data_IF_196553276731
#
_entry.id   IF_196553276731
#
_cell.length_a   1.000
_cell.length_b   1.000
_cell.length_c   1.000
_cell.angle_alpha   90.00
_cell.angle_beta   90.00
_cell.angle_gamma   90.00
#
_symmetry.space_group_name_H-M   'P 1'
#
loop_
_entity.id
_entity.type
_entity.pdbx_description
1 polymer ?
#
# COMPACT_ATOMS: atom_id res chain seq x y z
N UNK A 1 6.15 10.42 13.47
CA UNK A 1 5.69 9.97 12.13
C UNK A 1 3.87 10.90 11.81
N UNK A 2 4.55 11.31 10.12
CA UNK A 2 3.15 12.25 10.02
C UNK A 2 3.27 11.19 8.80
N UNK A 3 1.80 11.07 8.74
CA UNK A 3 1.58 10.19 7.67
C UNK A 3 0.72 11.26 6.26
N UNK A 4 1.21 11.58 4.99
CA UNK A 4 0.47 12.38 3.98
C UNK A 4 -0.25 11.48 3.16
N UNK A 5 -0.95 12.19 2.07
CA UNK A 5 -1.40 11.00 0.45
C UNK A 5 -0.32 10.23 -0.20
N UNK A 6 0.93 11.75 -0.18
CA UNK A 6 1.89 11.36 -0.92
C UNK A 6 3.22 10.94 0.01
N UNK A 7 3.65 11.63 0.85
CA UNK A 7 4.92 11.95 1.55
C UNK A 7 4.57 11.25 2.81
N UNK A 8 5.85 10.87 3.30
CA UNK A 8 5.87 10.48 4.78
C UNK A 8 7.29 11.32 5.64
N UNK A 9 6.91 11.86 6.43
CA UNK A 9 7.90 13.09 7.19
C UNK A 9 8.17 11.58 8.93
N UNK A 10 9.29 11.71 9.15
CA UNK A 10 9.19 11.02 10.35
C UNK A 10 11.00 11.53 10.87
N UNK A 11 10.67 11.88 12.29
CA UNK A 11 11.88 11.92 12.66
C UNK A 11 12.68 10.28 13.45
N UNK A 12 14.27 10.26 13.21
CA UNK A 12 14.71 9.53 13.31
C UNK A 12 15.96 9.56 14.08
N UNK A 13 16.20 8.98 15.48
CA UNK A 13 17.76 8.98 15.65
C UNK A 13 18.80 7.64 15.05
N UNK A 14 19.71 8.19 14.66
CA UNK A 14 21.09 7.92 14.26
C UNK A 14 22.06 7.72 14.42
N UNK A 15 22.65 6.93 15.52
CA UNK A 15 23.78 6.90 16.44
C UNK A 15 23.25 7.77 17.51
N UNK A 16 24.21 8.80 17.67
CA UNK A 16 24.26 9.96 18.79
C UNK A 16 23.02 11.13 17.97
N UNK A 17 23.02 11.12 17.16
CA UNK A 17 22.12 12.15 16.02
C UNK A 17 20.74 12.24 16.20
N UNK A 18 20.07 13.32 15.88
CA UNK A 18 18.35 13.39 15.08
C UNK A 18 18.65 13.83 14.14
N UNK A 19 17.73 13.23 13.19
CA UNK A 19 17.33 14.15 12.07
C UNK A 19 16.03 13.76 11.87
N UNK A 20 14.97 14.62 11.00
CA UNK A 20 13.89 14.58 10.10
C UNK A 20 14.66 14.10 8.50
N UNK A 21 13.56 12.89 8.17
CA UNK A 21 13.52 12.29 7.20
C UNK A 21 12.44 12.66 6.22
N UNK A 22 12.55 12.92 4.89
CA UNK A 22 11.44 13.29 4.41
C UNK A 22 11.45 11.74 2.81
N UNK A 23 9.98 11.06 2.50
CA UNK A 23 10.42 10.28 1.78
C UNK A 23 8.69 10.42 0.42
N UNK A 24 9.43 10.50 -0.22
CA UNK A 24 8.29 10.75 -1.53
C UNK A 24 7.44 9.63 -1.49
N UNK A 25 7.19 8.91 -0.76
CA UNK A 25 6.15 7.70 -0.85
C UNK A 25 5.59 7.71 0.96
N UNK A 26 3.92 7.22 0.67
CA UNK A 26 2.93 7.30 1.63
C UNK A 26 3.43 5.83 2.34
N UNK A 27 2.99 5.78 3.57
CA UNK A 27 2.65 4.29 4.24
C UNK A 27 3.81 4.01 5.12
N UNK A 28 3.54 4.07 6.64
CA UNK A 28 4.07 3.65 7.58
C UNK A 28 5.09 2.65 7.32
N UNK A 29 5.00 1.25 6.41
CA UNK A 29 5.79 0.39 6.37
C UNK A 29 7.35 0.73 5.65
N UNK A 30 7.16 1.70 4.55
CA UNK A 30 7.93 2.46 4.02
C UNK A 30 9.27 3.06 5.22
N UNK A 31 8.21 3.80 5.81
CA UNK A 31 9.29 4.38 7.12
C UNK A 31 9.91 3.02 7.76
N UNK A 32 9.57 1.57 7.99
CA UNK A 32 10.29 0.39 8.51
C UNK A 32 11.28 0.42 7.27
N UNK A 33 11.04 0.30 6.34
CA UNK A 33 11.79 0.18 5.49
C UNK A 33 13.25 1.00 5.06
N UNK A 34 12.94 2.05 5.40
CA UNK A 34 14.01 3.08 5.00
C UNK A 34 14.59 3.28 6.89
N UNK A 35 14.11 2.91 7.60
CA UNK A 35 14.82 2.89 9.05
C UNK A 35 15.79 1.73 8.94
N UNK A 36 15.65 0.98 8.30
CA UNK A 36 17.02 -0.68 8.17
C UNK A 36 18.01 -0.07 6.92
N UNK A 37 17.43 0.66 5.79
CA UNK A 37 18.69 1.27 4.63
C UNK A 37 19.22 2.44 5.55
N UNK A 38 18.67 3.24 6.67
CA UNK A 38 19.53 4.58 7.37
C UNK A 38 20.50 4.20 8.04
N UNK A 39 20.03 2.70 9.33
CA UNK A 39 20.50 2.38 9.88
C UNK A 39 22.26 1.17 9.24
N UNK A 40 21.80 0.61 7.64
CA UNK A 40 22.97 -0.20 7.15
C UNK A 40 23.90 1.12 6.53
N UNK A 41 23.30 2.38 6.13
CA UNK A 41 24.39 3.76 5.85
C UNK A 41 24.92 3.51 7.61
N UNK A 42 24.76 3.92 8.21
CA UNK A 42 25.08 4.50 9.35
C UNK A 42 26.33 3.68 9.63
N UNK A 43 26.54 1.92 9.61
CA UNK A 43 27.08 1.44 9.80
C UNK A 43 28.06 1.37 8.67
N UNK A 44 27.83 1.71 7.77
CA UNK A 44 28.78 1.98 6.22
C UNK A 44 29.80 3.42 6.73
N UNK A 45 29.40 4.14 7.76
CA UNK A 45 29.91 5.27 8.35
C UNK A 45 29.34 6.81 6.56
N UNK A 46 28.50 6.67 6.14
CA UNK A 46 27.55 7.21 5.41
C UNK A 46 26.98 8.89 6.26
N UNK A 47 27.23 9.92 5.81
CA UNK A 47 26.67 10.97 6.51
C UNK A 47 25.51 11.30 6.77
N UNK A 48 24.88 11.80 7.91
CA UNK A 48 23.76 12.10 8.14
C UNK A 48 23.22 13.13 7.26
N UNK A 49 23.94 13.83 6.30
CA UNK A 49 23.30 14.68 5.41
C UNK A 49 23.45 13.81 3.86
N UNK A 50 23.93 12.98 3.66
CA UNK A 50 24.13 12.13 2.24
C UNK A 50 22.67 11.32 2.44
N UNK A 51 22.49 10.50 3.29
CA UNK A 51 21.51 9.74 4.11
C UNK A 51 20.43 10.85 3.60
N UNK A 52 20.07 11.97 4.07
CA UNK A 52 18.80 12.38 3.76
C UNK A 52 18.72 13.01 2.63
N UNK A 53 19.83 13.71 1.68
CA UNK A 53 19.62 14.00 0.33
C UNK A 53 19.50 12.23 -0.66
N UNK A 54 19.92 11.47 -0.25
CA UNK A 54 19.18 10.13 -1.06
C UNK A 54 18.05 9.92 -0.68
N UNK A 55 17.50 10.00 0.48
CA UNK A 55 16.18 9.25 0.79
C UNK A 55 15.25 10.62 0.20
N UNK A 56 15.67 12.12 -0.11
CA UNK A 56 14.89 13.10 -0.97
C UNK A 56 14.93 12.32 -2.33
N UNK A 57 15.80 11.91 -2.96
CA UNK A 57 16.18 11.35 -4.32
C UNK A 57 15.45 10.23 -4.86
N UNK A 58 14.75 9.25 -3.60
CA UNK A 58 14.57 8.24 -3.88
C UNK A 58 12.71 8.13 -4.69
N UNK A 59 13.09 7.36 -5.60
CA UNK A 59 12.03 7.60 -6.59
C UNK A 59 11.20 5.64 -6.31
N UNK A 60 9.76 6.11 -6.23
CA UNK A 60 9.41 4.60 -6.13
C UNK A 60 9.30 4.14 -6.93
N UNK A 61 9.79 2.40 -6.53
CA UNK A 61 9.77 1.47 -7.95
C UNK A 61 8.37 1.14 -8.34
N UNK A 62 8.69 0.81 -9.47
CA UNK A 62 6.94 0.90 -10.31
C UNK A 62 5.95 -0.68 -9.96
N UNK A 63 4.40 -0.08 -10.21
CA UNK A 63 3.86 -0.94 -9.58
C UNK A 63 4.09 -1.10 -7.29
N UNK A 64 4.98 -0.51 -6.92
CA UNK A 64 4.76 -0.53 -5.43
C UNK A 64 4.64 1.04 -5.00
N UNK A 65 3.29 1.07 -4.96
CA UNK A 65 3.04 2.31 -4.17
C UNK A 65 3.06 3.49 -4.74
N UNK A 66 2.98 2.97 -6.18
CA UNK A 66 3.22 4.15 -7.23
C UNK A 66 2.26 5.11 -7.73
N UNK A 67 1.82 6.35 -7.62
CA UNK A 67 0.95 7.40 -7.71
C UNK A 67 0.62 7.67 -9.07
N UNK A 68 -0.08 7.70 -9.65
CA UNK A 68 -0.27 7.70 -11.02
C UNK A 68 -1.77 9.07 -10.92
N UNK A 69 -1.25 10.08 -11.58
CA UNK A 69 -2.45 10.96 -11.72
C UNK A 69 -2.75 11.40 -12.81
N UNK A 70 -4.23 11.40 -13.11
CA UNK A 70 -4.90 11.55 -14.35
C UNK A 70 -6.70 11.69 -14.29
N UNK A 71 -6.78 12.97 -15.23
CA UNK A 71 -7.60 13.59 -15.19
C UNK A 71 -8.99 13.71 -14.23
N UNK A 72 -8.74 13.97 -13.11
CA UNK A 72 -9.75 13.96 -11.74
C UNK A 72 -9.73 12.68 -11.10
N UNK A 73 -8.73 11.58 -11.30
CA UNK A 73 -8.22 10.55 -10.13
C UNK A 73 -6.72 10.27 -9.81
N UNK A 74 -6.89 10.19 -9.01
CA UNK A 74 -5.33 9.20 -8.33
C UNK A 74 -5.18 7.87 -8.33
N UNK A 75 -4.56 7.14 -9.13
CA UNK A 75 -4.36 5.52 -9.02
C UNK A 75 -2.91 5.10 -8.11
N UNK A 76 -3.33 4.32 -6.90
CA UNK A 76 -2.56 3.86 -6.11
C UNK A 76 -1.91 2.37 -6.96
N UNK A 77 -0.86 2.32 -7.45
CA UNK A 77 -0.54 1.04 -8.32
C UNK A 77 0.39 0.42 -7.10
N UNK A 78 0.01 -0.83 -6.68
CA UNK A 78 0.99 -1.64 -5.89
C UNK A 78 0.33 -3.27 -6.41
N UNK A 79 0.75 -3.14 -7.76
CA UNK A 79 -0.03 -4.65 -8.51
C UNK A 79 1.06 -5.80 -8.95
N UNK A 80 2.43 -5.34 -8.25
CA UNK A 80 3.85 -6.12 -8.16
C UNK A 80 3.60 -7.51 -7.23
N UNK A 81 3.13 -7.88 -6.48
CA UNK A 81 2.47 -8.66 -5.84
C UNK A 81 2.05 -8.76 -4.77
N UNK A 82 0.90 -9.57 -4.17
CA UNK A 82 -0.07 -9.08 -3.07
C UNK A 82 0.23 -10.23 -1.98
N UNK A 83 0.36 -10.20 -0.76
CA UNK A 83 0.56 -10.89 0.53
C UNK A 83 -0.65 -10.00 1.85
N UNK A 84 -0.69 -10.51 2.44
CA UNK A 84 -2.00 -9.81 3.55
C UNK A 84 -1.60 -8.66 3.90
N UNK A 85 -0.15 -8.46 4.38
CA UNK A 85 0.41 -7.38 5.26
C UNK A 85 0.96 -6.19 4.13
N UNK A 86 1.07 -6.59 3.03
CA UNK A 86 0.83 -5.34 1.87
C UNK A 86 -0.25 -5.10 1.74
N UNK A 87 -1.49 -5.87 1.29
CA UNK A 87 -2.69 -5.50 0.84
C UNK A 87 -3.53 -4.53 2.15
N UNK A 88 -2.92 -5.13 3.32
CA UNK A 88 -3.51 -3.69 4.44
C UNK A 88 -2.65 -2.63 4.22
N UNK A 89 -1.36 -2.63 4.04
CA UNK A 89 -0.50 -1.30 4.35
C UNK A 89 -0.79 -0.76 2.80
N UNK A 90 -1.48 -0.91 1.55
CA UNK A 90 -2.17 -0.61 0.18
C UNK A 90 -3.38 0.62 0.76
N UNK A 91 -4.39 -0.55 1.42
CA UNK A 91 -5.97 -0.52 1.89
C UNK A 91 -5.24 0.94 2.90
N UNK A 92 -4.52 1.46 3.77
CA UNK A 92 -4.47 2.40 4.60
C UNK A 92 -3.82 3.00 4.05
N UNK A 93 -2.82 3.04 3.07
CA UNK A 93 -2.62 4.95 2.27
C UNK A 93 -4.09 4.88 1.28
N UNK A 94 -4.64 3.98 0.50
CA UNK A 94 -6.17 5.00 0.51
C UNK A 94 -7.03 5.05 0.83
N UNK A 95 -6.91 5.01 2.22
CA UNK A 95 -7.72 5.43 3.47
C UNK A 95 -7.68 6.63 4.32
N UNK A 96 -6.45 6.73 3.73
CA UNK A 96 -5.83 8.33 4.26
C UNK A 96 -6.73 9.66 3.05
N UNK A 97 -7.16 9.28 2.30
CA UNK A 97 -8.13 9.80 0.91
C UNK A 97 -9.09 10.51 1.60
N UNK A 98 -9.51 10.58 2.48
CA UNK A 98 -10.77 10.87 3.50
C UNK A 98 -11.79 11.49 2.58
N UNK A 99 -11.16 12.87 1.50
CA UNK A 99 -12.05 13.48 0.67
C UNK A 99 -12.35 13.34 -0.68
N UNK A 100 -11.97 12.00 -0.84
CA UNK A 100 -12.28 11.40 -2.06
C UNK A 100 -12.68 9.71 -2.44
N UNK A 101 -13.59 9.50 -3.05
CA UNK A 101 -13.94 8.32 -3.18
C UNK A 101 -13.01 7.04 -3.61
N UNK A 102 -13.11 6.62 -2.68
CA UNK A 102 -11.49 5.04 -2.44
C UNK A 102 -12.73 3.89 -3.10
N UNK A 103 -11.86 3.49 -4.38
CA UNK A 103 -12.15 2.27 -4.91
C UNK A 103 -10.78 1.84 -4.87
N UNK A 104 -11.13 0.26 -4.11
CA UNK A 104 -9.97 -0.78 -4.37
C UNK A 104 -9.83 -1.80 -5.19
N UNK A 105 -9.04 -2.13 -5.97
CA UNK A 105 -9.45 -3.35 -7.16
C UNK A 105 -8.66 -4.16 -6.67
N UNK A 106 -8.38 -5.32 -6.08
CA UNK A 106 -7.97 -6.21 -5.43
C UNK A 106 -7.66 -7.78 -6.01
N UNK A 107 -7.04 -8.13 -6.42
CA UNK A 107 -6.54 -9.61 -7.23
C UNK A 107 -6.44 -10.97 -5.91
N UNK A 108 -6.54 -12.27 -7.01
CA UNK A 108 -6.20 -12.78 -5.80
C UNK A 108 -4.39 -13.06 -5.11
N UNK A 109 -4.47 -13.11 -3.67
CA UNK A 109 -2.93 -13.18 -3.03
C UNK A 109 -2.57 -14.94 -2.95
N UNK A 110 -1.26 -15.30 -3.79
CA UNK A 110 -0.64 -16.50 -4.22
C UNK A 110 0.16 -17.24 -2.77
N UNK A 111 0.61 -18.66 -2.95
CA UNK A 111 1.49 -18.78 -2.13
C UNK A 111 0.99 -18.90 -0.33
N UNK A 112 -0.22 -19.11 -0.09
CA UNK A 112 -0.50 -19.08 1.26
C UNK A 112 -1.07 -20.43 1.59
N UNK A 113 -0.80 -21.33 0.53
CA UNK A 113 -1.31 -23.08 1.10
C UNK A 113 -3.01 -23.08 1.56
N UNK A 114 -3.03 -23.46 3.24
CA UNK A 114 -4.45 -23.65 3.33
C UNK A 114 -4.97 -22.30 4.33
N UNK A 115 -4.11 -20.88 4.28
CA UNK A 115 -4.26 -19.98 4.74
C UNK A 115 -5.09 -19.19 4.00
N UNK A 116 -4.93 -19.52 2.70
CA UNK A 116 -5.13 -19.11 1.64
C UNK A 116 -6.98 -18.60 1.70
N UNK A 117 -7.76 -19.17 2.01
CA UNK A 117 -9.41 -18.53 2.32
C UNK A 117 -9.57 -17.80 3.90
N UNK A 118 -8.55 -18.37 4.40
CA UNK A 118 -8.60 -17.01 5.69
C UNK A 118 -8.03 -15.77 5.60
N UNK A 119 -6.89 -15.65 4.81
CA UNK A 119 -6.42 -14.65 4.40
C UNK A 119 -7.14 -13.84 3.81
N UNK A 120 -8.05 -14.03 2.76
CA UNK A 120 -8.75 -13.33 1.64
C UNK A 120 -10.25 -12.54 2.68
N UNK A 121 -10.41 -13.39 3.23
CA UNK A 121 -11.61 -13.06 4.75
C UNK A 121 -11.36 -12.18 4.97
N UNK A 122 -9.85 -11.88 5.77
CA UNK A 122 -9.35 -11.19 6.69
C UNK A 122 -9.18 -9.68 5.63
N UNK A 123 -8.15 -9.76 4.41
CA UNK A 123 -8.43 -8.50 3.84
C UNK A 123 -10.28 -7.76 3.59
N UNK A 124 -10.75 -8.74 2.67
CA UNK A 124 -12.22 -8.08 2.55
C UNK A 124 -12.87 -7.61 3.91
N UNK A 125 -12.57 -8.01 5.57
CA UNK A 125 -12.92 -7.63 6.60
C UNK A 125 -12.14 -6.17 6.85
N UNK A 126 -10.74 -6.16 6.74
CA UNK A 126 -10.05 -5.52 6.92
C UNK A 126 -10.30 -3.93 5.90
N UNK A 127 -10.93 -4.08 4.42
CA UNK A 127 -11.31 -3.53 3.30
C UNK A 127 -12.61 -2.27 3.73
N UNK A 128 -13.64 -2.88 4.45
CA UNK A 128 -15.00 -2.80 5.19
C UNK A 128 -15.19 -1.70 5.43
N UNK A 129 -14.32 -0.54 6.16
CA UNK A 129 -14.03 0.83 6.58
C UNK A 129 -12.92 1.60 5.79
N UNK A 130 -12.56 1.16 4.81
CA UNK A 130 -11.44 1.76 4.29
C UNK A 130 -12.11 2.14 3.01
N UNK A 131 -12.82 1.69 2.13
CA UNK A 131 -12.94 1.62 0.90
C UNK A 131 -15.10 2.02 1.08
N UNK A 132 -14.96 3.26 -0.62
CA UNK A 132 -16.57 3.13 -0.70
C UNK A 132 -16.96 1.97 -1.67
N UNK A 133 -15.90 1.57 -2.29
CA UNK A 133 -16.09 0.42 -2.99
C UNK A 133 -14.78 -0.78 -3.59
N UNK A 134 -15.71 -1.62 -3.42
CA UNK A 134 -13.86 -3.15 -3.59
C UNK A 134 -14.65 -3.62 -4.50
N UNK A 135 -13.87 -4.09 -5.62
CA UNK A 135 -13.66 -4.87 -7.08
C UNK A 135 -12.89 -6.03 -6.59
N UNK A 136 -13.00 -7.29 -6.38
CA UNK A 136 -12.19 -8.35 -6.53
C UNK A 136 -12.52 -9.29 -7.96
N UNK A 137 -11.35 -9.56 -8.12
CA UNK A 137 -10.75 -10.17 -9.80
C UNK A 137 -10.18 -11.87 -9.17
N UNK A 138 -10.37 -12.58 -9.16
CA UNK A 138 -10.43 -14.28 -9.00
C UNK A 138 -11.08 -15.35 -8.34
N UNK A 139 -10.02 -16.20 -8.43
CA UNK A 139 -10.57 -17.54 -7.59
C UNK A 139 -11.37 -16.97 -6.28
N UNK A 140 -10.95 -16.25 -5.57
CA UNK A 140 -11.04 -15.99 -3.80
C UNK A 140 -11.70 -14.92 -3.96
N UNK A 141 -12.52 -14.55 -4.85
CA UNK A 141 -13.79 -13.73 -4.92
C UNK A 141 -14.68 -13.70 -3.92
N UNK A 142 -14.83 -14.77 -3.41
CA UNK A 142 -16.14 -15.26 -2.58
C UNK A 142 -15.38 -15.07 -1.47
N UNK A 143 -14.52 -15.44 -0.79
CA UNK A 143 -13.58 -15.33 0.12
C UNK A 143 -13.53 -13.70 0.63
N UNK A 144 -13.54 -12.88 0.15
CA UNK A 144 -13.15 -11.48 0.10
C UNK A 144 -14.63 -10.77 -0.04
N UNK A 145 -15.41 -11.12 -0.05
CA UNK A 145 -17.25 -10.46 0.08
C UNK A 145 -17.28 -11.41 1.39
N UNK A 146 -17.23 -12.56 1.81
CA UNK A 146 -17.40 -13.12 2.82
C UNK A 146 -17.32 -12.49 4.18
N UNK A 147 -15.86 -12.16 3.71
CA UNK A 147 -15.10 -11.01 4.75
C UNK A 147 -15.37 -9.43 4.82
N UNK A 148 -15.59 -8.92 3.94
CA UNK A 148 -16.62 -7.58 3.44
C UNK A 148 -17.75 -7.30 3.76
N UNK A 149 -18.72 -7.93 3.74
CA UNK A 149 -19.89 -7.69 4.42
C UNK A 149 -21.05 -6.63 4.06
N UNK A 150 -20.49 -6.20 2.89
CA UNK A 150 -20.93 -4.71 2.30
C UNK A 150 -21.31 -4.85 1.05
N UNK A 151 -22.82 -4.26 0.43
CA UNK A 151 -23.15 -4.47 -0.86
C UNK A 151 -22.39 -3.92 -1.93
N UNK A 152 -21.27 -3.12 -1.70
CA UNK A 152 -20.41 -2.11 -2.16
C UNK A 152 -19.54 -2.77 -3.12
N UNK A 153 -19.90 -4.28 -3.46
CA UNK A 153 -18.50 -4.74 -3.95
C UNK A 153 -19.26 -5.40 -5.26
N UNK A 154 -17.95 -5.73 -6.44
CA UNK A 154 -18.33 -6.21 -7.81
C UNK A 154 -17.46 -7.43 -7.64
N UNK A 155 -17.43 -8.76 -8.10
CA UNK A 155 -16.69 -9.90 -8.18
C UNK A 155 -16.67 -10.32 -9.66
N UNK A 156 -15.74 -10.26 -10.24
CA UNK A 156 -15.39 -10.99 -11.24
C UNK A 156 -14.44 -12.26 -11.51
N UNK A 157 -14.46 -13.36 -12.24
CA UNK A 157 -13.23 -14.24 -12.17
C UNK A 157 -12.25 -13.70 -12.98
N UNK A 158 -12.48 -13.10 -13.76
CA UNK A 158 -10.86 -12.29 -15.02
C UNK A 158 -10.97 -11.04 -15.16
N UNK A 159 -9.62 -10.39 -14.77
CA UNK A 159 -9.52 -9.57 -15.66
C UNK A 159 -10.25 -8.24 -16.70
N UNK A 160 -10.56 -9.54 -17.53
CA UNK A 160 -11.27 -9.45 -18.88
C UNK A 160 -12.79 -8.86 -19.01
N UNK A 161 -12.93 -10.00 -17.75
CA UNK A 161 -14.30 -9.96 -17.52
C UNK A 161 -14.52 -8.43 -16.73
N UNK A 162 -14.14 -7.73 -15.78
CA UNK A 162 -13.99 -6.87 -15.41
C UNK A 162 -14.04 -5.25 -16.29
N UNK A 163 -13.16 -5.60 -17.39
CA UNK A 163 -12.45 -4.37 -17.71
C UNK A 163 -13.81 -4.60 -18.72
N UNK A 164 -15.00 -4.89 -19.15
CA UNK A 164 -15.98 -5.28 -20.51
C UNK A 164 -17.06 -4.71 -19.56
N UNK A 165 -17.25 -4.88 -17.86
CA UNK A 165 -18.65 -3.81 -17.26
C UNK A 165 -17.91 -2.98 -16.61
N UNK A 166 -16.62 -2.07 -16.72
CA UNK A 166 -16.22 -1.01 -16.11
C UNK A 166 -16.36 -0.05 -17.00
#
# INVERSE_FOLDING_TARGET
IILREEETEFLAHVGNKEAVFTLKMAGKHNVLNTMIAIEVANNLNVSLEEMIKGLENLEATSMRLQLIKKDGFTIINDCYNASPDSMKSSLDVLSAYKNKRRIAILGDMYELGTEATKAHMEIGEYARDKVDLLIVIGEQRNNFKDGYKNENIFMYETKDECIKEL
#
